data_IF_311322533337
#
_entry.id   IF_311322533337
#
_cell.length_a   1.000
_cell.length_b   1.000
_cell.length_c   1.000
_cell.angle_alpha   90.00
_cell.angle_beta   90.00
_cell.angle_gamma   90.00
#
_symmetry.space_group_name_H-M   'P 1'
#
loop_
_entity.id
_entity.type
_entity.pdbx_description
1 polymer ?
#
# COMPACT_ATOMS: atom_id res chain seq x y z
N UNK A 1 16.93 36.83 -3.87
CA UNK A 1 15.98 36.12 -3.95
C UNK A 1 15.95 34.58 -5.20
N UNK A 2 17.11 34.59 -5.55
CA UNK A 2 17.54 33.80 -6.64
C UNK A 2 18.15 32.30 -5.85
N UNK A 3 18.34 32.71 -4.14
CA UNK A 3 18.71 31.12 -3.92
C UNK A 3 17.75 30.16 -3.61
N UNK A 4 16.52 30.47 -3.49
CA UNK A 4 15.37 29.68 -3.35
C UNK A 4 14.72 29.15 -4.39
N UNK A 5 15.54 29.60 -5.51
CA UNK A 5 14.98 29.06 -7.15
C UNK A 5 16.05 27.56 -7.17
N UNK A 6 17.15 27.75 -7.05
CA UNK A 6 18.67 26.68 -7.06
C UNK A 6 18.09 25.43 -6.15
N UNK A 7 17.95 25.77 -4.87
CA UNK A 7 16.96 24.56 -3.89
C UNK A 7 16.15 23.64 -4.11
N UNK A 8 14.50 24.29 -4.88
CA UNK A 8 13.73 23.84 -5.12
C UNK A 8 14.12 22.70 -6.31
N UNK A 9 14.88 23.43 -7.21
CA UNK A 9 15.27 22.47 -8.85
C UNK A 9 15.44 20.95 -8.94
N UNK A 10 16.33 20.44 -7.84
CA UNK A 10 16.82 19.17 -7.79
C UNK A 10 15.95 18.13 -6.82
N UNK A 11 14.82 18.81 -6.14
CA UNK A 11 13.18 18.06 -5.81
C UNK A 11 12.34 17.56 -6.97
N UNK A 12 12.63 18.72 -7.30
CA UNK A 12 11.40 18.82 -8.66
C UNK A 12 11.54 17.54 -9.75
N UNK A 13 13.15 17.20 -9.74
CA UNK A 13 14.07 16.26 -11.00
C UNK A 13 13.37 15.45 -9.99
N UNK A 14 14.18 14.77 -8.74
CA UNK A 14 13.92 13.30 -8.21
C UNK A 14 12.44 13.22 -8.00
N UNK A 15 11.13 14.19 -7.81
CA UNK A 15 9.94 13.69 -7.56
C UNK A 15 9.76 13.21 -9.06
N UNK A 16 10.11 13.68 -10.47
CA UNK A 16 9.81 13.14 -11.71
C UNK A 16 10.50 12.28 -12.08
N UNK A 17 11.65 11.65 -11.24
CA UNK A 17 12.46 10.46 -11.24
C UNK A 17 11.37 9.20 -10.79
N UNK A 18 11.06 9.37 -9.90
CA UNK A 18 10.34 8.43 -9.00
C UNK A 18 9.07 8.01 -9.69
N UNK A 19 8.34 8.92 -10.28
CA UNK A 19 6.64 9.12 -10.76
C UNK A 19 7.12 8.14 -12.13
N UNK A 20 8.48 8.65 -13.01
CA UNK A 20 8.84 7.48 -13.88
C UNK A 20 8.95 6.44 -13.61
N UNK A 21 9.99 6.09 -12.78
CA UNK A 21 10.22 4.52 -12.58
C UNK A 21 9.00 3.85 -11.95
N UNK A 22 7.90 4.45 -11.05
CA UNK A 22 6.66 3.72 -10.85
C UNK A 22 5.97 3.41 -12.40
N UNK A 23 5.74 3.98 -13.31
CA UNK A 23 4.61 4.19 -14.12
C UNK A 23 5.42 3.00 -14.90
N UNK A 24 6.75 3.20 -15.36
CA UNK A 24 7.55 2.02 -16.16
C UNK A 24 7.62 0.43 -15.50
N UNK A 25 7.21 0.45 -14.00
CA UNK A 25 7.05 -0.53 -13.32
C UNK A 25 5.58 -1.52 -13.57
N UNK A 26 4.75 -0.11 -13.36
CA UNK A 26 3.31 -0.74 -13.74
C UNK A 26 3.22 -0.79 -15.28
N UNK A 27 3.62 -0.50 -16.34
CA UNK A 27 3.51 -0.55 -17.56
C UNK A 27 4.16 -1.98 -17.81
N UNK A 28 5.77 -2.19 -16.84
CA UNK A 28 5.99 -3.41 -17.62
C UNK A 28 5.53 -4.82 -16.68
N UNK A 29 5.10 -4.96 -15.55
CA UNK A 29 4.68 -5.78 -14.46
C UNK A 29 2.98 -5.98 -14.02
N UNK A 30 2.53 -4.92 -14.33
CA UNK A 30 0.86 -5.30 -13.97
C UNK A 30 0.18 -5.38 -15.26
N UNK A 31 -0.87 -5.83 -14.97
CA UNK A 31 -1.81 -6.27 -16.21
C UNK A 31 -3.50 -5.79 -15.98
N UNK A 32 -4.03 -5.28 -16.38
CA UNK A 32 -5.41 -5.06 -16.17
C UNK A 32 -6.35 -6.09 -16.90
N UNK A 33 -6.78 -7.17 -16.12
CA UNK A 33 -8.06 -7.77 -17.15
C UNK A 33 -9.00 -6.94 -17.35
N UNK A 34 -9.21 -6.67 -18.60
CA UNK A 34 -10.37 -6.55 -19.39
C UNK A 34 -11.03 -7.41 -19.32
N UNK A 35 -12.66 -6.45 -18.90
CA UNK A 35 -13.75 -7.39 -18.79
C UNK A 35 -13.90 -8.01 -20.84
N UNK A 36 -13.43 -8.86 -20.87
CA UNK A 36 -13.97 -9.77 -21.59
C UNK A 36 -14.77 -10.93 -22.27
N UNK A 37 -16.20 -9.94 -22.50
CA UNK A 37 -17.27 -10.50 -22.74
C UNK A 37 -18.66 -10.95 -22.10
N UNK A 38 -19.72 -9.91 -21.90
CA UNK A 38 -20.51 -10.90 -21.39
C UNK A 38 -21.30 -10.60 -22.35
N UNK A 39 -21.37 -11.17 -23.27
CA UNK A 39 -22.00 -11.46 -25.13
C UNK A 39 -22.50 -13.19 -25.44
N UNK A 40 -22.84 -13.86 -24.58
CA UNK A 40 -23.39 -14.95 -24.87
C UNK A 40 -24.14 -15.51 -23.16
N UNK A 41 -25.56 -15.07 -22.99
CA UNK A 41 -26.30 -16.02 -22.19
C UNK A 41 -27.48 -15.29 -21.62
N UNK A 42 -28.56 -14.47 -22.72
CA UNK A 42 -29.82 -14.23 -22.79
C UNK A 42 -30.55 -15.78 -22.24
N UNK A 43 -30.62 -15.92 -20.91
CA UNK A 43 -32.10 -16.89 -20.85
C UNK A 43 -31.69 -17.25 -19.17
N UNK A 44 -32.49 -16.43 -18.72
CA UNK A 44 -33.12 -17.02 -17.48
C UNK A 44 -33.22 -15.88 -16.45
N UNK A 45 -34.25 -15.22 -16.21
CA UNK A 45 -35.09 -14.20 -15.64
C UNK A 45 -34.69 -15.13 -13.57
N UNK A 46 -34.20 -14.71 -12.86
CA UNK A 46 -34.20 -14.86 -11.64
C UNK A 46 -34.04 -13.75 -10.75
N UNK A 47 -34.78 -12.66 -10.34
CA UNK A 47 -34.51 -11.65 -9.25
C UNK A 47 -33.80 -12.10 -8.19
N UNK A 48 -32.42 -11.68 -8.41
CA UNK A 48 -31.82 -11.63 -6.43
C UNK A 48 -31.92 -9.97 -6.17
N UNK A 49 -32.11 -10.02 -5.51
CA UNK A 49 -31.71 -8.57 -4.89
C UNK A 49 -30.64 -8.70 -4.30
N UNK A 50 -29.75 -7.85 -5.41
CA UNK A 50 -28.13 -7.33 -5.10
C UNK A 50 -28.06 -6.51 -3.48
N UNK A 51 -27.33 -7.41 -2.61
CA UNK A 51 -26.79 -6.34 -1.58
C UNK A 51 -25.68 -5.39 -2.28
N UNK A 52 -25.45 -4.41 -1.55
CA UNK A 52 -24.72 -3.21 -2.20
C UNK A 52 -23.16 -3.92 -1.82
N UNK A 53 -22.30 -4.79 -2.96
CA UNK A 53 -20.80 -5.06 -2.54
C UNK A 53 -20.79 -4.69 -4.33
N UNK A 54 -19.58 -3.34 -3.93
CA UNK A 54 -19.61 -3.04 -4.97
C UNK A 54 -18.12 -3.93 -4.99
N UNK A 55 -18.21 -4.80 -6.07
CA UNK A 55 -17.38 -5.75 -6.70
C UNK A 55 -16.04 -4.57 -6.96
N UNK A 56 -14.79 -4.30 -6.52
CA UNK A 56 -14.02 -3.64 -6.78
C UNK A 56 -13.24 -3.60 -7.97
N UNK A 57 -13.58 -3.37 -9.13
CA UNK A 57 -12.94 -3.65 -10.26
C UNK A 57 -10.97 -3.84 -10.17
N UNK A 58 -10.85 -3.04 -8.99
CA UNK A 58 -9.12 -2.77 -8.72
C UNK A 58 -8.89 -4.18 -8.23
N UNK A 59 -9.42 -5.08 -8.05
CA UNK A 59 -8.56 -6.90 -7.87
C UNK A 59 -8.65 -7.23 -9.03
N UNK A 60 -8.70 -6.40 -9.83
CA UNK A 60 -8.39 -7.58 -11.07
C UNK A 60 -7.38 -7.22 -11.71
N UNK A 61 -6.20 -6.56 -11.36
CA UNK A 61 -4.78 -6.89 -11.44
C UNK A 61 -3.78 -7.85 -11.46
N UNK A 62 -3.44 -8.23 -12.67
CA UNK A 62 -2.12 -9.55 -12.05
C UNK A 62 -0.85 -8.95 -12.25
N UNK A 63 -0.03 -8.92 -11.61
CA UNK A 63 1.15 -8.44 -11.25
C UNK A 63 2.15 -9.38 -11.57
N UNK A 64 3.18 -9.57 -12.59
CA UNK A 64 4.01 -10.39 -12.97
C UNK A 64 5.74 -10.57 -11.99
N UNK A 65 4.78 -10.99 -10.92
CA UNK A 65 6.16 -11.68 -9.52
C UNK A 65 7.12 -12.65 -10.49
N UNK A 66 6.80 -13.02 -11.56
CA UNK A 66 7.77 -14.17 -11.76
C UNK A 66 9.14 -12.77 -12.61
N UNK A 67 8.33 -12.26 -13.24
CA UNK A 67 9.43 -11.08 -14.01
C UNK A 67 9.78 -9.90 -13.08
N UNK A 68 9.44 -9.82 -12.05
CA UNK A 68 9.98 -9.07 -10.90
C UNK A 68 10.81 -9.59 -10.16
N UNK A 69 10.67 -10.59 -9.88
CA UNK A 69 11.72 -11.80 -8.76
C UNK A 69 12.72 -12.31 -9.80
N UNK A 70 12.89 -11.66 -10.73
CA UNK A 70 13.63 -12.32 -12.42
C UNK A 70 14.99 -10.79 -12.30
N UNK A 71 14.42 -9.85 -11.05
CA UNK A 71 15.34 -8.46 -11.36
C UNK A 71 15.78 -8.72 -10.06
N UNK A 72 14.71 -8.96 -8.45
CA UNK A 72 15.29 -9.08 -7.37
C UNK A 72 14.28 -9.72 -6.70
N UNK A 73 14.95 -10.95 -6.71
CA UNK A 73 14.36 -11.97 -5.67
C UNK A 73 13.53 -11.75 -4.12
N UNK A 74 14.44 -10.97 -3.61
CA UNK A 74 13.35 -10.07 -2.52
C UNK A 74 12.33 -9.18 -2.60
N UNK A 75 11.84 -9.40 -3.73
CA UNK A 75 10.59 -8.52 -4.28
C UNK A 75 9.08 -9.44 -3.89
N UNK A 76 8.78 -8.94 -2.77
CA UNK A 76 7.25 -10.11 -2.01
C UNK A 76 5.92 -9.39 -1.99
N UNK A 77 6.21 -8.73 -2.34
CA UNK A 77 4.75 -7.83 -2.81
C UNK A 77 4.10 -6.97 -3.58
N UNK A 78 3.36 -6.50 -4.07
CA UNK A 78 2.96 -4.91 -4.96
C UNK A 78 2.25 -4.15 -3.93
N UNK A 79 2.39 -3.14 -3.45
CA UNK A 79 1.83 -2.16 -2.93
C UNK A 79 0.78 -1.34 -3.85
N UNK A 80 -0.07 -0.82 -3.86
CA UNK A 80 -0.79 0.17 -4.65
C UNK A 80 -1.82 0.90 -3.64
N UNK A 81 -2.02 1.85 -3.57
CA UNK A 81 -2.63 3.34 -2.55
C UNK A 81 -3.38 4.17 -3.62
N UNK A 82 -4.18 4.02 -3.97
CA UNK A 82 -5.00 5.00 -5.10
C UNK A 82 -5.04 6.68 -4.84
N UNK A 83 -5.45 6.67 -3.77
CA UNK A 83 -5.42 7.86 -3.14
C UNK A 83 -4.12 8.56 -2.85
N UNK A 84 -2.81 7.99 -2.90
CA UNK A 84 -1.34 8.34 -2.44
C UNK A 84 -0.89 8.28 -3.89
N UNK A 85 -1.08 7.94 -5.06
CA UNK A 85 -0.64 7.72 -6.38
C UNK A 85 0.85 6.97 -6.22
N UNK A 86 0.39 5.60 -5.12
CA UNK A 86 1.68 5.11 -4.96
C UNK A 86 1.44 3.71 -5.65
N UNK A 87 2.31 3.30 -6.52
CA UNK A 87 1.82 1.40 -7.16
C UNK A 87 3.25 1.43 -7.30
N UNK A 88 3.61 0.64 -6.37
CA UNK A 88 5.13 -0.15 -6.63
C UNK A 88 5.02 -1.67 -5.95
N UNK A 89 6.02 -2.24 -6.18
CA UNK A 89 6.76 -3.42 -5.77
C UNK A 89 6.71 -2.94 -4.31
N UNK A 90 7.04 -4.19 -3.65
CA UNK A 90 7.82 -3.96 -1.99
C UNK A 90 8.24 -4.98 -1.59
N UNK A 91 9.38 -4.37 -1.51
CA UNK A 91 10.98 -5.82 -0.76
C UNK A 91 10.67 -5.86 0.59
N UNK A 92 11.88 -7.62 0.78
CA UNK A 92 12.09 -7.63 1.80
C UNK A 92 13.15 -8.49 1.99
N UNK A 93 14.02 -7.58 2.53
CA UNK A 93 15.23 -8.17 2.39
C UNK A 93 16.19 -8.72 3.72
N UNK A 94 17.26 -8.77 3.71
CA UNK A 94 18.07 -9.35 5.17
C UNK A 94 18.35 -8.36 6.25
N UNK A 95 18.30 -7.31 5.66
CA UNK A 95 18.34 -6.14 6.63
C UNK A 95 17.34 -5.31 6.39
N UNK A 96 16.96 -4.06 7.62
CA UNK A 96 15.99 -3.30 7.38
C UNK A 96 16.88 -1.48 6.96
N UNK A 97 18.11 -2.00 6.46
CA UNK A 97 18.75 -0.72 5.83
C UNK A 97 19.00 -0.39 4.31
N UNK A 98 19.23 -1.63 3.84
CA UNK A 98 19.77 -1.25 2.83
C UNK A 98 18.79 -0.65 1.81
N UNK A 99 17.29 -0.82 1.81
CA UNK A 99 16.11 -0.64 0.97
C UNK A 99 15.59 0.82 1.51
N UNK A 100 16.33 1.51 2.60
CA UNK A 100 16.24 3.03 2.67
C UNK A 100 17.15 3.82 1.95
N UNK A 101 18.54 3.26 0.77
CA UNK A 101 19.08 3.87 0.09
C UNK A 101 19.23 3.27 -1.01
N UNK A 102 17.88 2.10 -1.37
CA UNK A 102 17.85 1.13 -2.77
C UNK A 102 16.70 1.16 -3.11
N UNK A 103 16.31 0.94 -4.14
CA UNK A 103 14.84 1.03 -4.90
C UNK A 103 14.74 -0.42 -4.91
N UNK A 104 13.48 -1.20 -5.44
CA UNK A 104 13.20 -2.29 -5.43
C UNK A 104 14.08 -3.00 -6.14
N UNK A 105 14.76 -2.34 -7.37
CA UNK A 105 15.32 -3.15 -8.12
C UNK A 105 16.92 -2.79 -8.36
N UNK A 106 17.00 -3.10 -6.49
CA UNK A 106 18.71 -2.56 -6.15
C UNK A 106 19.64 -1.64 -6.86
N UNK A 107 19.04 -0.67 -7.75
CA UNK A 107 19.74 0.73 -7.98
C UNK A 107 19.91 1.72 -6.62
N UNK A 108 20.59 1.82 -6.22
CA UNK A 108 20.79 3.35 -5.20
C UNK A 108 20.22 4.33 -5.87
N UNK A 109 19.06 4.89 -4.54
CA UNK A 109 18.57 5.86 -4.60
C UNK A 109 17.88 6.60 -3.36
N UNK A 110 18.04 8.01 -3.40
CA UNK A 110 17.77 8.62 -2.23
C UNK A 110 16.60 8.48 -1.40
N UNK A 111 15.40 8.01 -2.20
CA UNK A 111 14.14 7.81 -1.59
C UNK A 111 13.91 6.01 -1.33
N UNK A 112 15.31 5.53 -1.63
CA UNK A 112 14.85 3.89 -1.33
C UNK A 112 13.61 3.03 -2.05
N UNK A 113 13.42 2.06 -1.48
CA UNK A 113 12.02 1.40 -1.71
C UNK A 113 10.52 1.67 -0.28
N UNK A 114 9.62 0.65 -0.24
CA UNK A 114 8.81 0.07 0.09
C UNK A 114 9.44 -1.24 0.61
N UNK A 115 9.36 -1.26 1.83
CA UNK A 115 9.92 -2.60 2.05
C UNK A 115 9.46 -3.33 3.56
N UNK A 116 9.29 -4.13 3.70
CA UNK A 116 8.79 -5.12 4.87
C UNK A 116 10.01 -5.28 5.77
N UNK A 117 10.02 -5.10 7.24
CA UNK A 117 11.28 -5.46 8.10
C UNK A 117 11.59 -7.02 7.58
N UNK A 118 13.03 -7.17 7.74
CA UNK A 118 14.13 -8.47 7.89
C UNK A 118 13.32 -9.80 9.05
N UNK A 119 12.81 -9.56 9.85
CA UNK A 119 12.22 -10.21 10.87
C UNK A 119 10.52 -10.69 10.93
N UNK A 120 10.08 -10.11 10.28
CA UNK A 120 8.57 -10.83 9.62
C UNK A 120 8.55 -11.46 8.18
N UNK A 121 7.69 -12.38 8.74
CA UNK A 121 7.51 -13.45 7.12
C UNK A 121 6.98 -12.81 5.73
N UNK A 122 7.76 -13.00 4.71
CA UNK A 122 7.54 -12.76 3.84
C UNK A 122 5.53 -12.86 2.69
N UNK A 123 5.16 -13.63 3.75
CA UNK A 123 3.96 -13.79 3.56
C UNK A 123 2.41 -12.76 4.23
N UNK A 124 3.08 -12.00 4.91
CA UNK A 124 2.36 -11.28 5.18
C UNK A 124 1.71 -11.84 6.36
N UNK A 125 1.33 -13.01 6.86
CA UNK A 125 0.73 -14.41 7.75
C UNK A 125 0.41 -13.76 9.65
N UNK A 126 1.66 -12.44 9.74
CA UNK A 126 1.32 -12.45 10.88
C UNK A 126 0.04 -11.24 11.59
N UNK A 127 -0.47 -11.33 12.65
CA UNK A 127 -1.66 -10.39 12.90
C UNK A 127 -1.21 -8.31 12.37
N UNK A 128 -0.16 -8.54 12.55
CA UNK A 128 0.45 -7.06 12.52
C UNK A 128 1.96 -7.18 11.47
N UNK A 129 2.01 -6.86 10.64
CA UNK A 129 2.60 -6.43 9.56
C UNK A 129 3.35 -4.92 9.22
N UNK A 130 4.21 -4.05 9.46
CA UNK A 130 5.01 -2.75 9.22
C UNK A 130 5.39 -2.74 7.72
N UNK A 131 5.31 -2.13 6.83
CA UNK A 131 5.59 -1.48 5.60
C UNK A 131 6.46 0.04 5.74
N UNK A 132 7.88 -0.14 5.51
CA UNK A 132 8.63 1.20 5.56
C UNK A 132 8.45 1.62 4.57
N UNK A 133 8.70 2.81 4.27
CA UNK A 133 8.81 4.05 3.15
C UNK A 133 9.10 5.34 3.70
N UNK A 134 9.89 6.08 3.08
CA UNK A 134 10.39 7.44 2.60
C UNK A 134 9.18 8.35 2.97
N UNK A 135 9.02 9.23 3.95
CA UNK A 135 8.09 10.04 4.09
C UNK A 135 7.84 11.69 3.39
N UNK A 136 8.41 11.85 1.94
CA UNK A 136 9.15 12.47 1.30
C UNK A 136 8.02 13.90 0.91
N UNK A 137 8.68 15.21 0.98
CA UNK A 137 8.14 16.27 0.96
C UNK A 137 7.23 16.13 0.08
N UNK A 138 7.80 16.46 -0.95
CA UNK A 138 6.81 16.41 -2.23
C UNK A 138 5.79 14.96 -2.36
N UNK A 139 5.19 14.65 -1.37
CA UNK A 139 3.95 13.59 -1.32
C UNK A 139 4.69 12.48 -2.29
N UNK A 140 5.68 11.97 -2.92
CA UNK A 140 5.98 10.92 -3.11
C UNK A 140 6.07 9.99 -1.97
N UNK A 141 6.47 8.70 -2.57
CA UNK A 141 6.50 7.45 -1.46
C UNK A 141 5.12 7.27 -0.97
N UNK A 142 5.93 7.31 0.97
CA UNK A 142 5.06 7.20 1.94
C UNK A 142 3.99 8.57 2.05
N UNK A 143 5.36 9.95 1.70
CA UNK A 143 4.26 10.87 1.79
C UNK A 143 3.03 11.39 1.12
N UNK A 144 2.86 10.65 0.28
CA UNK A 144 1.05 10.53 -0.11
C UNK A 144 0.00 10.40 0.39
N UNK A 145 0.55 9.50 1.75
CA UNK A 145 -0.05 9.69 3.03
C UNK A 145 -0.43 10.58 3.79
N UNK A 146 -0.17 12.05 3.95
CA UNK A 146 -0.91 13.24 4.73
C UNK A 146 -1.90 14.11 3.65
N UNK A 147 -2.10 13.06 2.49
CA UNK A 147 -3.23 13.86 2.05
C UNK A 147 -4.40 12.95 3.04
N UNK A 148 -4.39 12.14 3.79
CA UNK A 148 -5.50 11.59 4.64
C UNK A 148 -5.69 12.36 6.08
N UNK A 149 -5.09 12.99 5.80
CA UNK A 149 -5.53 14.10 6.87
C UNK A 149 -6.63 15.04 7.00
N UNK A 150 -7.32 14.68 5.49
CA UNK A 150 -8.58 14.96 5.26
C UNK A 150 -9.17 14.09 5.30
N UNK A 151 -10.72 14.27 6.26
CA UNK A 151 -11.17 13.00 6.43
C UNK A 151 -12.04 13.17 4.91
N UNK A 152 -12.35 13.91 4.45
CA UNK A 152 -13.10 13.50 2.88
C UNK A 152 -12.05 12.92 1.65
N UNK A 153 -10.97 13.00 1.90
CA UNK A 153 -9.48 12.01 1.31
C UNK A 153 -10.03 10.26 1.75
N UNK A 154 -9.96 10.27 2.99
CA UNK A 154 -10.47 9.08 3.47
C UNK A 154 -11.70 8.39 2.82
N UNK A 155 -12.65 8.75 2.60
CA UNK A 155 -14.45 8.49 1.93
C UNK A 155 -14.19 7.97 0.52
N UNK A 156 -13.55 8.58 -0.25
CA UNK A 156 -12.83 8.68 -1.72
C UNK A 156 -11.95 7.85 -1.83
N UNK A 157 -11.37 7.45 -0.95
CA UNK A 157 -10.05 6.52 -1.11
C UNK A 157 -9.56 5.38 -0.06
N UNK A 158 -10.62 4.81 0.39
CA UNK A 158 -10.86 4.25 1.58
C UNK A 158 -10.25 3.01 1.52
N UNK A 159 -9.65 2.30 0.99
CA UNK A 159 -8.71 1.08 0.43
C UNK A 159 -7.38 0.99 -0.04
N UNK A 160 -6.49 0.52 0.41
CA UNK A 160 -5.22 0.14 -0.65
C UNK A 160 -5.00 -1.37 -0.63
N UNK A 161 -4.75 -2.17 -1.70
CA UNK A 161 -4.30 -3.13 -2.40
C UNK A 161 -2.95 -3.75 -2.49
N UNK A 162 -3.17 -4.39 -1.56
CA UNK A 162 -1.75 -5.53 -1.73
C UNK A 162 -1.88 -7.04 -2.29
N UNK A 163 -1.05 -7.14 -3.37
CA UNK A 163 -0.88 -7.90 -4.19
C UNK A 163 0.36 -9.33 -4.05
N UNK A 164 0.23 -9.84 -3.34
CA UNK A 164 1.46 -11.04 -3.49
C UNK A 164 1.25 -12.40 -4.30
N UNK A 165 1.68 -13.06 -4.52
CA UNK A 165 2.04 -14.31 -5.61
C UNK A 165 0.97 -15.25 -5.30
N UNK A 166 -0.01 -14.89 -6.06
CA UNK A 166 -1.46 -15.96 -5.94
C UNK A 166 -2.21 -15.62 -5.00
N UNK A 167 -2.51 -14.40 -4.68
CA UNK A 167 -3.26 -13.78 -3.60
C UNK A 167 -3.54 -12.15 -3.88
N UNK A 168 -4.97 -11.55 -3.68
CA UNK A 168 -4.56 -10.11 -3.81
C UNK A 168 -5.91 -9.83 -2.27
N UNK A 169 -5.25 -8.96 -1.76
CA UNK A 169 -6.03 -8.36 -0.90
C UNK A 169 -6.70 -7.07 -0.81
N UNK A 170 -7.77 -6.41 -0.65
CA UNK A 170 -7.77 -5.47 -0.48
C UNK A 170 -8.31 -5.01 0.97
N UNK A 171 -7.39 -4.09 1.86
CA UNK A 171 -7.24 -3.65 2.88
C UNK A 171 -8.11 -2.42 3.21
N UNK A 172 -8.85 -2.40 3.88
CA UNK A 172 -9.60 -0.82 4.38
C UNK A 172 -8.47 -0.06 5.51
N UNK A 173 -8.56 1.52 5.06
CA UNK A 173 -7.65 2.60 5.37
C UNK A 173 -9.10 2.91 6.82
N UNK A 174 -8.56 2.39 8.33
CA UNK A 174 -9.33 2.85 9.55
C UNK A 174 -8.90 3.47 10.76
N UNK A 175 -7.48 3.53 10.52
CA UNK A 175 -6.71 4.76 11.11
C UNK A 175 -5.65 5.10 10.51
N UNK A 176 -5.55 6.57 10.69
CA UNK A 176 -4.70 7.37 9.99
C UNK A 176 -4.00 8.22 11.32
N UNK A 177 -2.55 8.05 11.71
CA UNK A 177 -2.30 8.73 13.14
C UNK A 177 -0.69 9.19 12.74
N UNK A 178 -0.37 10.70 13.49
CA UNK A 178 0.74 11.14 13.66
C UNK A 178 1.53 10.46 14.36
N UNK A 179 2.71 9.57 14.85
CA UNK A 179 3.12 9.52 15.64
C UNK A 179 4.88 9.10 15.83
N UNK A 180 5.31 9.21 16.54
CA UNK A 180 7.12 9.06 17.03
C UNK A 180 7.76 7.55 16.80
N UNK A 181 8.81 7.76 16.46
CA UNK A 181 9.57 6.67 16.53
C UNK A 181 9.60 6.13 17.50
N UNK A 182 9.04 6.09 18.57
CA UNK A 182 9.33 4.81 20.22
C UNK A 182 7.68 4.72 20.39
N UNK A 183 7.04 4.89 19.47
CA UNK A 183 5.66 4.42 19.50
C UNK A 183 5.40 3.04 19.26
N UNK A 184 4.32 2.69 20.27
CA UNK A 184 3.93 0.56 20.01
C UNK A 184 3.10 0.19 18.88
N UNK A 185 2.83 1.44 17.74
CA UNK A 185 2.58 1.12 16.52
C UNK A 185 3.19 -0.54 15.74
N UNK A 186 5.34 0.61 16.16
CA UNK A 186 6.16 -0.60 15.65
C UNK A 186 6.58 -1.96 16.44
N UNK A 187 5.40 -2.22 17.64
CA UNK A 187 5.81 -3.46 17.80
C UNK A 187 5.17 -4.51 16.81
N UNK A 188 6.67 -5.68 16.47
CA UNK A 188 6.34 -6.93 15.76
C UNK A 188 6.03 -8.04 16.69
N UNK A 189 5.92 -8.89 16.29
CA UNK A 189 5.94 -10.52 16.45
C UNK A 189 4.17 -10.50 17.24
N UNK A 190 4.50 -11.62 18.37
CA UNK A 190 3.22 -12.62 18.99
C UNK A 190 2.28 -11.40 19.50
N UNK A 191 1.16 -11.50 19.76
CA UNK A 191 0.32 -10.50 20.44
C UNK A 191 -0.63 -11.77 20.80
N UNK A 192 -1.16 -11.14 22.17
CA UNK A 192 -2.39 -11.95 22.97
C UNK A 192 -3.41 -11.47 22.07
N UNK A 193 -4.56 -12.00 22.05
CA UNK A 193 -6.29 -11.41 21.91
C UNK A 193 -6.32 -9.84 22.59
N UNK A 194 -6.16 -10.23 23.48
CA UNK A 194 -6.32 -8.99 25.00
C UNK A 194 -5.46 -7.67 24.18
N UNK A 195 -4.19 -7.71 24.36
CA UNK A 195 -3.45 -6.74 23.81
C UNK A 195 -3.77 -6.70 22.60
N UNK A 196 -3.85 -7.17 21.71
CA UNK A 196 -4.41 -7.37 20.37
C UNK A 196 -5.55 -6.17 20.25
N UNK A 197 -6.50 -6.56 20.95
CA UNK A 197 -8.04 -5.40 21.39
C UNK A 197 -7.48 -3.61 21.61
N UNK A 198 -6.84 -4.04 23.15
CA UNK A 198 -6.71 -2.75 23.43
C UNK A 198 -5.53 -2.29 22.46
N UNK A 199 -4.92 -2.05 21.84
CA UNK A 199 -4.03 -1.50 20.58
C UNK A 199 -4.99 -1.24 19.90
N UNK A 200 -5.78 -2.23 19.06
CA UNK A 200 -6.91 -1.66 18.36
C UNK A 200 -7.14 -0.34 18.31
N UNK A 201 -7.76 -0.66 19.60
CA UNK A 201 -8.88 0.64 20.82
C UNK A 201 -8.01 1.70 20.97
N UNK A 202 -6.77 1.92 21.31
CA UNK A 202 -5.68 3.17 21.11
C UNK A 202 -5.54 3.71 19.97
N UNK A 203 -4.92 2.81 18.63
CA UNK A 203 -5.54 3.13 17.44
C UNK A 203 -6.62 3.95 16.65
N UNK A 204 -7.46 3.71 17.18
CA UNK A 204 -8.98 3.94 16.42
C UNK A 204 -9.04 5.45 17.46
N UNK A 205 -8.72 5.80 18.92
CA UNK A 205 -8.97 6.78 19.57
C UNK A 205 -7.82 7.79 19.12
N UNK A 206 -6.75 7.26 18.69
CA UNK A 206 -5.52 8.52 18.67
C UNK A 206 -5.73 8.87 16.72
N UNK A 207 -6.68 7.96 16.14
CA UNK A 207 -7.14 8.25 14.21
C UNK A 207 -7.66 9.86 14.10
N UNK A 208 -6.88 10.19 13.45
CA UNK A 208 -6.86 11.47 12.91
C UNK A 208 -8.16 11.55 12.07
N UNK A 209 -8.82 10.41 11.11
CA UNK A 209 -10.11 10.34 10.54
C UNK A 209 -11.06 9.35 11.18
N UNK A 210 -12.21 10.37 11.39
CA UNK A 210 -13.68 9.26 12.69
C UNK A 210 -13.94 8.66 11.59
N UNK A 211 -13.38 7.43 11.05
CA UNK A 211 -13.86 6.16 10.57
C UNK A 211 -15.45 6.12 11.68
N UNK A 212 -16.36 6.72 10.62
CA UNK A 212 -17.76 5.77 11.28
C UNK A 212 -18.24 3.86 11.02
N UNK A 213 -16.80 3.08 11.37
CA UNK A 213 -17.11 1.84 11.25
C UNK A 213 -17.41 1.44 12.45
N UNK A 214 -18.67 0.87 12.34
CA UNK A 214 -18.75 -0.80 13.36
C UNK A 214 -18.52 -1.68 12.85
N UNK A 215 -17.11 -2.49 13.17
CA UNK A 215 -16.29 -3.20 12.45
C UNK A 215 -17.32 -4.35 13.04
N UNK A 216 -18.25 -4.87 12.10
CA UNK A 216 -18.89 -6.17 12.01
C UNK A 216 -17.98 -7.34 11.94
N UNK A 217 -17.83 -8.09 13.02
CA UNK A 217 -16.42 -9.16 12.98
C UNK A 217 -16.63 -9.92 11.70
N UNK A 218 -15.86 -10.30 11.55
CA UNK A 218 -15.24 -11.18 10.17
C UNK A 218 -16.36 -12.26 10.40
N UNK A 219 -17.32 -12.72 9.52
CA UNK A 219 -18.39 -13.76 9.24
C UNK A 219 -17.44 -14.87 8.85
N UNK A 220 -17.38 -15.94 10.06
CA UNK A 220 -16.40 -17.23 9.69
C UNK A 220 -17.10 -18.08 8.39
#
# INVERSE_FOLDING_TARGET
MAALFFWYLPQIQVSRQIRKEQEEAVEMYVREEKEENKEENEKSEEVQEQEPGSTDQNLFRTIDFAGLRSKNREICAWLWIPGCALDVPVAHGQDNAYYLTHDAFCRERIYGSIFAPCDTPEDFSERHTILYGHNMRDGTMFGGLKKYREASWEQEFPYLYLYLPGEAWQCRIWSVEETDAKSDVYRLGAWSDADWNAWVQERKENSIILSLIHISEPTR
#
